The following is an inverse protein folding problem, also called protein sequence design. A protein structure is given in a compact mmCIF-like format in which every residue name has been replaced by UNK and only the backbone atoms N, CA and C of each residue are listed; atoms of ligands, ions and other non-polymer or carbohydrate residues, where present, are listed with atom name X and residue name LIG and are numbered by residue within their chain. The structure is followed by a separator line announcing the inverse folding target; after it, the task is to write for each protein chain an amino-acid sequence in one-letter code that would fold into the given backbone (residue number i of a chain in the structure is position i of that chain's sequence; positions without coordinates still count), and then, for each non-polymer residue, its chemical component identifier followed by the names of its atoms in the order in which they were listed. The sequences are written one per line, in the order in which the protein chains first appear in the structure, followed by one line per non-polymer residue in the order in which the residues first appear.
data_IF_943947281464
#
_entry.id   IF_943947281464
#
_cell.length_a   1.000
_cell.length_b   1.000
_cell.length_c   1.000
_cell.angle_alpha   90.00
_cell.angle_beta   90.00
_cell.angle_gamma   90.00
#
_symmetry.space_group_name_H-M   'P 1'
#
loop_
_entity.id
_entity.type
_entity.pdbx_description
1 polymer ?
#
# COMPACT_ATOMS: atom_id res chain seq x y z
N UNK A 1 -22.72 8.44 19.93
CA UNK A 1 -22.02 7.98 18.65
C UNK A 1 -22.80 7.31 18.08
N UNK A 2 -23.16 7.50 16.93
CA UNK A 2 -23.80 6.14 16.32
C UNK A 2 -23.37 5.34 15.50
N UNK A 3 -23.77 4.43 14.71
CA UNK A 3 -23.44 3.09 14.21
C UNK A 3 -22.66 3.18 13.06
N UNK A 4 -23.30 4.64 12.20
CA UNK A 4 -22.15 4.64 11.44
C UNK A 4 -21.13 5.79 11.41
N UNK A 5 -21.07 6.29 12.68
CA UNK A 5 -19.38 7.34 12.81
C UNK A 5 -18.53 6.35 13.51
N UNK A 6 -18.82 4.76 14.24
CA UNK A 6 -18.00 3.85 14.76
C UNK A 6 -17.40 3.28 13.11
N UNK A 7 -18.32 3.22 12.36
CA UNK A 7 -17.67 2.46 10.64
C UNK A 7 -16.53 3.87 9.84
N UNK A 8 -17.24 4.66 10.31
CA UNK A 8 -16.52 5.86 9.47
C UNK A 8 -14.81 5.75 10.28
N UNK A 9 -14.71 5.69 11.48
CA UNK A 9 -13.54 5.86 11.99
C UNK A 9 -12.78 4.55 11.97
N UNK A 10 -13.62 3.30 11.85
CA UNK A 10 -13.12 2.10 11.30
C UNK A 10 -11.99 1.84 10.24
N UNK A 11 -13.01 2.61 9.22
CA UNK A 11 -12.25 2.84 7.87
C UNK A 11 -11.31 3.86 7.38
N UNK A 12 -10.80 4.68 8.33
CA UNK A 12 -10.08 5.81 8.25
C UNK A 12 -9.11 4.90 9.01
N UNK A 13 -9.05 4.35 10.14
CA UNK A 13 -8.22 3.60 10.60
C UNK A 13 -7.44 2.25 9.70
N UNK A 14 -8.06 1.82 8.77
CA UNK A 14 -7.85 0.63 7.77
C UNK A 14 -7.18 1.15 6.99
N UNK A 15 -7.44 2.80 6.58
CA UNK A 15 -6.70 3.02 5.29
C UNK A 15 -5.36 3.55 6.37
N UNK A 16 -5.30 4.43 7.30
CA UNK A 16 -4.12 4.28 7.89
C UNK A 16 -2.77 3.37 7.91
N UNK A 17 -3.74 2.42 8.27
CA UNK A 17 -2.84 1.01 8.26
C UNK A 17 -2.49 0.40 7.04
N UNK A 18 -3.40 0.30 5.99
CA UNK A 18 -3.49 -0.12 4.68
C UNK A 18 -2.40 0.43 3.64
N UNK A 19 -2.96 1.89 3.94
CA UNK A 19 -1.86 2.84 2.92
C UNK A 19 -0.33 3.43 3.73
N UNK A 20 -1.44 4.41 5.21
CA UNK A 20 -0.12 5.15 5.45
C UNK A 20 1.33 4.32 5.49
N UNK A 21 1.02 3.37 6.57
CA UNK A 21 1.98 2.33 6.45
C UNK A 21 2.97 1.83 5.26
N UNK A 22 2.87 1.97 4.32
CA UNK A 22 2.73 1.56 2.98
C UNK A 22 4.01 2.62 2.62
N UNK A 23 3.95 3.93 3.20
CA UNK A 23 4.77 4.86 2.64
C UNK A 23 6.15 4.59 3.40
N UNK A 24 6.36 4.56 4.74
CA UNK A 24 7.67 4.31 4.75
C UNK A 24 8.35 3.38 4.13
N UNK A 25 7.97 2.02 3.78
CA UNK A 25 8.63 1.04 2.93
C UNK A 25 8.83 1.63 1.29
N UNK A 26 7.81 2.39 1.25
CA UNK A 26 8.40 2.85 -0.16
C UNK A 26 9.33 3.66 -0.31
N UNK A 27 8.97 4.81 0.46
CA UNK A 27 9.95 5.81 0.78
C UNK A 27 11.50 5.62 0.85
N UNK A 28 11.37 4.13 1.51
CA UNK A 28 12.97 3.77 1.89
C UNK A 28 13.66 2.93 0.74
N UNK A 29 12.76 2.14 -0.22
CA UNK A 29 12.95 2.14 -1.70
C UNK A 29 13.58 3.17 -2.22
N UNK A 30 12.89 4.08 -2.30
CA UNK A 30 13.38 5.65 -3.19
C UNK A 30 14.68 6.03 -2.87
N UNK A 31 14.89 6.39 -1.54
CA UNK A 31 14.71 7.65 -0.67
C UNK A 31 16.41 7.31 0.19
N UNK A 32 16.10 5.71 0.75
CA UNK A 32 16.92 5.17 1.89
C UNK A 32 16.13 5.64 2.88
N UNK A 33 15.22 6.42 3.12
CA UNK A 33 14.69 6.66 4.24
C UNK A 33 14.43 5.94 5.53
N UNK A 34 14.50 5.74 6.56
CA UNK A 34 13.92 4.65 7.63
C UNK A 34 14.69 3.55 7.95
N UNK A 35 15.64 3.80 7.71
CA UNK A 35 16.65 2.60 7.37
C UNK A 35 16.15 1.81 5.89
N UNK A 36 15.79 2.21 4.97
CA UNK A 36 15.34 1.41 4.13
C UNK A 36 16.49 1.10 2.85
N UNK A 37 16.42 0.24 2.09
CA UNK A 37 17.69 -0.17 1.23
C UNK A 37 17.95 0.97 0.09
N UNK A 38 17.10 2.33 -0.18
CA UNK A 38 17.30 3.14 -1.25
C UNK A 38 16.98 2.35 -2.70
N UNK A 39 17.03 3.16 -3.93
CA UNK A 39 16.86 2.22 -4.89
C UNK A 39 17.82 1.72 -5.35
N UNK A 40 19.33 1.68 -5.29
CA UNK A 40 20.04 0.66 -5.39
C UNK A 40 20.01 -0.65 -4.82
N UNK A 41 19.86 -0.59 -3.67
CA UNK A 41 19.67 -1.73 -2.61
C UNK A 41 18.05 -2.33 -3.00
N UNK A 42 16.77 -1.33 -3.28
CA UNK A 42 15.77 -2.66 -3.77
C UNK A 42 16.34 -2.91 -5.47
N UNK A 43 16.89 -2.66 -6.51
CA UNK A 43 16.83 -3.01 -7.45
C UNK A 43 18.54 -4.30 -7.13
N UNK A 44 18.54 -4.46 -6.30
CA UNK A 44 19.57 -5.96 -5.78
C UNK A 44 18.47 -6.88 -5.10
N UNK A 45 17.73 -6.52 -4.49
CA UNK A 45 16.12 -6.87 -4.07
C UNK A 45 15.91 -8.12 -5.13
N UNK A 46 15.34 -7.21 -6.64
CA UNK A 46 14.64 -7.66 -7.47
C UNK A 46 15.42 -8.70 -8.66
N UNK A 47 16.80 -8.22 -8.49
CA UNK A 47 18.25 -9.00 -8.95
C UNK A 47 17.90 -10.37 -7.93
N UNK A 48 18.04 -10.40 -6.84
CA UNK A 48 18.20 -11.49 -6.11
C UNK A 48 16.47 -12.45 -5.85
N UNK A 49 15.54 -11.51 -6.78
CA UNK A 49 14.24 -12.69 -7.47
C UNK A 49 14.28 -12.57 -8.74
N UNK A 50 15.05 -12.93 -9.51
CA UNK A 50 15.37 -13.25 -10.76
C UNK A 50 14.66 -11.79 -11.68
N UNK A 51 14.24 -11.06 -11.00
CA UNK A 51 13.66 -10.04 -12.07
C UNK A 51 14.74 -8.30 -12.82
N UNK A 52 14.14 -8.20 -13.36
CA UNK A 52 15.13 -7.24 -14.40
C UNK A 52 15.14 -6.03 -13.48
N UNK A 53 16.41 -5.27 -13.24
CA UNK A 53 16.80 -4.55 -12.11
C UNK A 53 17.24 -3.20 -12.78
N UNK A 54 17.30 -3.05 -13.63
CA UNK A 54 17.58 -2.23 -14.88
C UNK A 54 16.58 -0.96 -14.28
N UNK A 55 17.03 0.15 -14.17
CA UNK A 55 16.19 1.50 -13.92
C UNK A 55 15.78 1.53 -15.43
N UNK A 56 13.99 1.91 -15.73
CA UNK A 56 13.24 2.52 -15.21
C UNK A 56 12.62 1.37 -13.56
N UNK A 57 12.41 -0.02 -13.77
CA UNK A 57 11.53 -0.74 -13.21
C UNK A 57 11.53 -0.46 -11.57
N UNK A 58 12.83 -0.33 -10.82
CA UNK A 58 12.36 0.07 -9.57
C UNK A 58 12.26 0.92 -9.54
N UNK A 59 12.66 2.11 -9.98
CA UNK A 59 11.77 3.44 -10.14
C UNK A 59 10.07 3.46 -10.04
N UNK A 60 9.99 2.70 -11.15
CA UNK A 60 8.18 2.55 -11.72
C UNK A 60 7.78 1.72 -9.89
N UNK A 61 8.39 0.72 -9.71
CA UNK A 61 7.45 -0.25 -8.84
C UNK A 61 6.96 0.79 -7.80
N UNK A 62 8.82 1.26 -7.02
CA UNK A 62 8.66 1.85 -5.71
C UNK A 62 7.61 3.41 -5.93
N UNK A 63 7.79 3.66 -6.67
CA UNK A 63 6.41 4.70 -7.34
C UNK A 63 5.00 4.82 -7.24
N UNK A 64 4.78 3.24 -7.92
CA UNK A 64 3.61 2.60 -8.11
C UNK A 64 2.87 2.66 -6.06
N UNK A 65 3.80 2.07 -5.68
CA UNK A 65 3.76 1.74 -4.37
C UNK A 65 3.20 3.05 -3.39
N UNK A 66 4.22 3.90 -3.33
CA UNK A 66 4.01 5.88 -2.93
C UNK A 66 2.45 6.42 -3.28
N UNK A 67 1.81 5.95 -4.44
CA UNK A 67 1.15 6.60 -5.36
C UNK A 67 -0.35 5.92 -4.32
N UNK A 68 -0.50 4.75 -4.51
CA UNK A 68 -1.16 3.67 -3.95
C UNK A 68 -1.40 3.39 -2.31
N UNK A 69 0.02 3.89 -1.89
CA UNK A 69 -0.19 4.39 -0.36
C UNK A 69 -0.81 5.44 -0.09
N UNK A 70 0.04 6.21 -0.80
CA UNK A 70 -0.47 7.56 -0.18
C UNK A 70 -2.30 8.34 -1.07
N UNK A 71 -2.79 7.29 -1.77
CA UNK A 71 -4.17 7.31 -2.09
C UNK A 71 -4.93 7.00 -1.22
N UNK A 72 -4.85 5.53 -1.13
CA UNK A 72 -5.76 4.88 0.16
C UNK A 72 -5.30 5.44 1.46
N UNK A 73 -4.40 6.08 1.73
CA UNK A 73 -4.25 7.12 3.40
C UNK A 73 -5.28 8.22 3.20
N UNK A 74 -5.36 9.05 1.84
CA UNK A 74 -5.79 9.95 1.81
C UNK A 74 -7.75 9.78 1.18
N UNK A 75 -8.02 8.77 0.73
CA UNK A 75 -8.90 8.12 0.64
C UNK A 75 -9.37 8.89 -0.85
N UNK A 76 -8.34 8.90 -1.81
CA UNK A 76 -8.19 9.04 -3.13
C UNK A 76 -8.84 7.96 -4.25
N UNK A 77 -9.73 7.86 -4.96
CA UNK A 77 -10.03 6.76 -5.40
C UNK A 77 -9.68 5.40 -5.22
N UNK A 78 -10.17 5.49 -3.70
CA UNK A 78 -9.74 4.53 -2.72
C UNK A 78 -10.12 2.77 -3.57
N UNK A 79 -11.17 3.00 -4.08
CA UNK A 79 -11.15 1.02 -4.11
C UNK A 79 -10.09 0.79 -5.26
N UNK A 80 -9.67 1.64 -6.56
CA UNK A 80 -8.59 1.55 -7.42
C UNK A 80 -7.60 2.02 -6.92
N UNK A 81 -6.97 2.28 -6.05
CA UNK A 81 -5.73 2.21 -5.04
C UNK A 81 -4.74 1.36 -4.35
N UNK A 82 -6.45 0.62 -3.64
CA UNK A 82 -6.34 -0.35 -2.61
C UNK A 82 -5.91 -1.60 -3.48
N UNK A 83 -6.88 -1.70 -5.22
CA UNK A 83 -6.47 -2.53 -5.48
C UNK A 83 -5.15 -3.10 -6.49
N UNK A 84 -4.77 -1.78 -6.42
CA UNK A 84 -3.42 -1.64 -7.02
C UNK A 84 -2.35 -1.83 -6.12
N UNK A 85 -2.27 -1.66 -5.05
CA UNK A 85 -1.51 -1.91 -3.77
C UNK A 85 -2.00 -3.24 -3.23
N UNK A 86 -3.13 -4.16 -3.29
CA UNK A 86 -3.34 -5.13 -2.99
C UNK A 86 -2.28 -6.02 -3.99
N UNK A 87 -2.38 -6.17 -5.21
CA UNK A 87 -1.90 -6.32 -6.40
C UNK A 87 -0.40 -6.50 -6.53
N UNK A 88 -0.03 -5.10 -5.76
CA UNK A 88 1.54 -4.79 -5.79
C UNK A 88 2.31 -6.03 -4.53
N UNK A 89 1.14 -5.83 -3.08
CA UNK A 89 1.49 -6.78 -2.50
C UNK A 89 1.68 -8.03 -2.50
N UNK A 90 0.30 -8.65 -2.77
CA UNK A 90 0.22 -10.18 -3.19
C UNK A 90 1.20 -10.58 -4.21
N UNK A 91 1.65 -9.87 -5.20
CA UNK A 91 2.74 -9.98 -5.75
C UNK A 91 3.80 -10.07 -4.85
N UNK A 92 4.55 -9.31 -4.18
CA UNK A 92 5.77 -9.63 -3.53
C UNK A 92 5.47 -10.92 -2.62
N UNK A 93 4.08 -11.29 -1.65
CA UNK A 93 3.75 -12.45 -1.24
C UNK A 93 4.42 -13.68 -2.32
N UNK A 94 3.97 -13.67 -3.67
CA UNK A 94 4.51 -14.78 -4.45
C UNK A 94 5.55 -15.03 -4.49
N UNK A 95 6.95 -13.75 -4.18
CA UNK A 95 7.87 -13.85 -4.44
C UNK A 95 8.87 -14.65 -3.16
N UNK A 96 8.39 -13.85 -2.03
CA UNK A 96 8.63 -14.20 -0.77
C UNK A 96 8.26 -15.72 -0.19
N UNK A 97 7.09 -16.71 -1.02
CA UNK A 97 6.87 -18.04 -0.97
C UNK A 97 8.56 -18.81 -0.43
N UNK A 98 9.05 -18.74 -1.21
CA UNK A 98 10.37 -19.73 -0.68
C UNK A 98 10.94 -19.54 0.81
N UNK A 99 10.42 -19.01 1.20
CA UNK A 99 11.20 -17.73 2.70
C UNK A 99 10.29 -18.63 3.79
N UNK A 100 9.03 -19.37 3.16
CA UNK A 100 8.28 -19.52 4.09
C UNK A 100 7.04 -18.93 4.65
N UNK A 101 6.25 -18.91 6.08
CA UNK A 101 5.54 -18.04 6.58
C UNK A 101 6.05 -16.99 7.33
N UNK A 102 6.56 -17.57 8.12
CA UNK A 102 7.33 -16.37 9.09
C UNK A 102 8.13 -14.91 8.42
N UNK A 103 7.54 -13.56 8.94
CA UNK A 103 8.06 -12.42 8.65
C UNK A 103 9.64 -12.16 8.88
N UNK A 104 10.15 -13.11 10.35
CA UNK A 104 11.37 -12.68 10.82
C UNK A 104 12.60 -13.41 9.38
N UNK A 105 12.09 -14.45 9.18
CA UNK A 105 12.99 -15.37 7.78
C UNK A 105 12.53 -14.53 6.45
N UNK A 106 11.61 -13.38 6.76
CA UNK A 106 11.04 -12.39 5.18
C UNK A 106 10.09 -13.01 4.49
N UNK A 107 9.23 -14.22 5.55
CA UNK A 107 8.26 -14.86 4.83
C UNK A 107 7.14 -14.32 4.79
N UNK A 108 5.75 -14.88 3.96
CA UNK A 108 4.99 -14.65 3.29
C UNK A 108 3.95 -13.74 4.29
N UNK A 109 3.59 -13.76 5.84
CA UNK A 109 3.01 -13.21 6.84
C UNK A 109 2.66 -12.22 6.50
N UNK A 110 3.45 -11.04 6.57
CA UNK A 110 3.04 -9.89 5.97
C UNK A 110 2.17 -9.04 5.20
N UNK A 111 3.32 -9.37 3.88
CA UNK A 111 2.41 -9.32 2.53
C UNK A 111 1.12 -9.99 2.67
N UNK A 112 0.93 -11.18 2.99
CA UNK A 112 -0.60 -11.64 3.46
C UNK A 112 -1.60 -11.07 3.75
N UNK A 113 -1.40 -10.50 5.24
CA UNK A 113 -1.69 -10.00 6.26
C UNK A 113 -2.32 -8.12 5.06
N UNK A 114 -1.05 -7.70 4.88
CA UNK A 114 -1.00 -6.56 4.05
C UNK A 114 -2.15 -6.62 2.54
N UNK A 115 -2.05 -7.49 1.90
CA UNK A 115 -2.90 -7.93 0.83
C UNK A 115 -4.11 -8.16 1.63
N UNK A 116 -4.78 -8.70 2.18
CA UNK A 116 -5.64 -8.66 2.99
C UNK A 116 -6.82 -7.07 3.72
N UNK A 117 -5.85 -6.72 4.21
CA UNK A 117 -6.35 -5.00 4.39
C UNK A 117 -6.43 -4.54 3.36
N UNK A 118 -5.91 -4.04 2.70
CA UNK A 118 -5.65 -3.68 1.28
C UNK A 118 -7.03 -3.75 0.44
N UNK A 119 -7.12 -5.24 0.38
CA UNK A 119 -8.54 -5.77 -0.03
C UNK A 119 -10.14 -5.24 0.35
N UNK A 120 -9.86 -5.49 1.59
CA UNK A 120 -10.84 -4.87 2.93
C UNK A 120 -11.33 -3.35 2.93
N UNK A 121 -9.78 -2.65 2.11
CA UNK A 121 -10.63 -1.24 1.56
C UNK A 121 -10.92 -0.88 0.81
N UNK A 122 -10.60 -1.86 -0.52
CA UNK A 122 -11.35 -1.75 -1.66
C UNK A 122 -12.37 -2.46 -1.66
N UNK A 123 -12.81 -3.13 -1.05
CA UNK A 123 -14.14 -3.56 -0.88
C UNK A 123 -15.13 -2.33 0.08
N UNK A 124 -14.75 -2.56 0.64
CA UNK A 124 -15.39 -1.32 2.04
C UNK A 124 -15.29 -0.02 1.30
N UNK A 125 -14.55 0.44 1.07
CA UNK A 125 -14.45 1.68 0.27
C UNK A 125 -13.41 3.00 1.69
N UNK A 126 -13.63 4.08 1.04
CA UNK A 126 -13.35 5.42 1.80
C UNK A 126 -13.51 5.39 3.33
N UNK A 127 -14.92 5.64 3.27
CA UNK A 127 -15.43 6.11 4.76
C UNK A 127 -15.79 7.84 4.44
N UNK A 128 -16.65 8.47 5.16
CA UNK A 128 -17.14 10.05 5.40
C UNK A 128 -15.75 10.63 5.33
N UNK A 129 -14.41 10.39 6.19
CA UNK A 129 -13.42 11.14 6.50
C UNK A 129 -12.29 10.93 4.93
N UNK A 130 -12.70 11.42 3.77
CA UNK A 130 -12.03 11.07 2.75
C UNK A 130 -11.92 11.84 1.44
N UNK A 131 -10.79 12.17 0.89
CA UNK A 131 -11.22 13.16 -0.28
C UNK A 131 -12.57 12.20 -1.41
N UNK A 132 -12.78 11.32 -1.33
CA UNK A 132 -13.80 10.71 -2.66
C UNK A 132 -14.69 11.04 -2.03
N UNK A 133 -15.30 11.21 -0.61
CA UNK A 133 -16.51 11.45 0.23
C UNK A 133 -16.96 13.28 0.23
N UNK A 134 -15.67 13.97 0.44
CA UNK A 134 -15.37 15.27 0.24
C UNK A 134 -15.71 15.74 -1.70
N UNK A 135 -15.35 15.01 -2.29
CA UNK A 135 -15.24 15.72 -3.75
C UNK A 135 -16.72 14.77 -4.50
N UNK A 136 -17.57 14.10 -3.59
CA UNK A 136 -19.11 13.52 -4.36
C UNK A 136 -19.62 14.36 -3.25
N UNK A 137 -19.88 15.38 -1.88
CA UNK A 137 -19.99 16.22 -1.25
C UNK A 137 -21.23 17.20 -2.24
N UNK A 138 -22.03 17.46 -2.56
CA UNK A 138 -22.83 18.53 -3.37
C UNK A 138 -22.34 19.81 -2.94
N UNK A 139 -21.33 20.78 -3.29
CA UNK A 139 -20.75 21.93 -2.99
C UNK A 139 -19.15 21.99 -2.68
N UNK A 140 -18.85 21.01 -3.49
CA UNK A 140 -17.48 21.11 -3.33
C UNK A 140 -16.85 21.50 -4.34
N UNK A 141 -16.05 22.86 -4.56
CA UNK A 141 -15.32 23.42 -5.70
C UNK A 141 -15.11 22.88 -6.56
N UNK A 142 -15.56 23.39 -8.19
CA UNK A 142 -15.42 23.12 -9.35
C UNK A 142 -14.19 22.57 -9.68
#
# INVERSE_FOLDING_TARGET
MGSSHALDVALLMLRVAAGGFLLPHALGKLFGWFNGPGLAGFAGELRGFGLPAATPLPLLLAGVQVLAGLSVLLGWQTHLAALVGAAFIAFTALLALPRGWFWMRGGVEYPVMWTLLLLSVALAGAGTFSLDSFLASPGAPS
#
